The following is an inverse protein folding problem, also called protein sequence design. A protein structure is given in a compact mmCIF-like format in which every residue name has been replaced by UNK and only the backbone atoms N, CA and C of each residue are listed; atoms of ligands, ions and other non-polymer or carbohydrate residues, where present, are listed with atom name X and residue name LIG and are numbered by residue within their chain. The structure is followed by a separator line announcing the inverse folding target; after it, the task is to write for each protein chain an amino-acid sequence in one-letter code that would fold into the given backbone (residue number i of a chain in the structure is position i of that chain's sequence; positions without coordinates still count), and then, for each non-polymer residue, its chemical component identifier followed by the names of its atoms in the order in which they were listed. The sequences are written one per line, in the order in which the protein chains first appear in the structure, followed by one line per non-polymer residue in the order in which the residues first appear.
data_IF_167966799050
#
_entry.id   IF_167966799050
#
_cell.length_a   1.000
_cell.length_b   1.000
_cell.length_c   1.000
_cell.angle_alpha   90.00
_cell.angle_beta   90.00
_cell.angle_gamma   90.00
#
_symmetry.space_group_name_H-M   'P 1'
#
loop_
_entity.id
_entity.type
_entity.pdbx_description
1 polymer ?
#
# COMPACT_ATOMS: atom_id res chain seq x y z
N UNK A 1 8.36 42.45 -27.59
CA UNK A 1 7.10 41.86 -26.96
C UNK A 1 6.77 40.66 -27.26
N UNK A 2 6.43 39.30 -25.82
CA UNK A 2 6.29 38.08 -26.13
C UNK A 2 4.29 38.72 -25.26
N UNK A 3 3.77 38.81 -26.44
CA UNK A 3 2.19 38.83 -26.21
C UNK A 3 1.87 37.03 -26.27
N UNK A 4 1.65 36.73 -24.68
CA UNK A 4 1.21 35.39 -24.06
C UNK A 4 -0.28 35.40 -25.08
N UNK A 5 -0.67 34.82 -26.15
CA UNK A 5 -2.05 34.65 -26.23
C UNK A 5 -2.66 34.08 -25.13
N UNK A 6 -3.61 33.99 -24.91
CA UNK A 6 -4.85 33.10 -24.31
C UNK A 6 -4.72 31.78 -24.37
N UNK A 7 -4.86 31.68 -25.60
CA UNK A 7 -4.94 30.03 -26.02
C UNK A 7 -3.60 29.26 -25.54
N UNK A 8 -2.25 29.86 -25.95
CA UNK A 8 -1.24 29.08 -25.64
C UNK A 8 -0.89 29.04 -24.32
N UNK A 9 -1.49 29.89 -23.35
CA UNK A 9 -1.44 30.12 -22.08
C UNK A 9 -2.15 28.54 -21.95
N UNK A 10 -3.82 28.31 -22.09
CA UNK A 10 -4.41 26.99 -21.83
C UNK A 10 -3.98 26.32 -22.33
N UNK A 11 -3.52 25.76 -23.38
CA UNK A 11 -2.67 24.47 -24.00
C UNK A 11 -1.58 24.05 -22.97
N UNK A 12 -0.58 25.33 -22.34
CA UNK A 12 0.64 25.09 -21.47
C UNK A 12 0.01 24.85 -20.31
N UNK A 13 -0.99 25.18 -19.60
CA UNK A 13 -1.52 24.87 -18.73
C UNK A 13 -2.38 23.44 -18.62
N UNK A 14 -3.05 22.48 -19.47
CA UNK A 14 -4.01 21.47 -19.82
C UNK A 14 -2.46 20.43 -19.77
N UNK A 15 -1.06 21.35 -20.65
CA UNK A 15 -0.28 19.89 -20.83
C UNK A 15 0.50 19.47 -19.16
N UNK A 16 0.79 20.22 -18.25
CA UNK A 16 1.36 20.07 -17.26
C UNK A 16 0.02 19.38 -15.90
N UNK A 17 -1.63 19.92 -16.07
CA UNK A 17 -2.26 19.75 -15.38
C UNK A 17 -3.07 18.50 -15.48
N UNK A 18 -3.08 17.89 -16.25
CA UNK A 18 -3.87 16.31 -16.48
C UNK A 18 -2.41 15.53 -15.77
N UNK A 19 -1.67 15.26 -16.22
CA UNK A 19 -0.59 14.30 -15.60
C UNK A 19 -0.47 14.91 -14.32
N UNK A 20 -0.25 16.02 -13.37
CA UNK A 20 -0.40 16.55 -12.37
C UNK A 20 -1.32 15.53 -11.45
N UNK A 21 -2.85 15.41 -11.70
CA UNK A 21 -3.62 15.14 -11.17
C UNK A 21 -3.25 13.70 -10.75
N UNK A 22 -2.94 12.49 -11.98
CA UNK A 22 -2.88 11.16 -11.87
C UNK A 22 -1.36 11.10 -10.94
N UNK A 23 -0.85 12.10 -10.85
CA UNK A 23 0.59 11.96 -10.14
C UNK A 23 0.23 11.97 -8.35
N UNK A 24 -0.52 13.24 -8.17
CA UNK A 24 -1.11 13.32 -6.89
C UNK A 24 -1.59 12.21 -6.12
N UNK A 25 -2.81 12.35 -7.07
CA UNK A 25 -3.93 10.31 -6.70
C UNK A 25 -2.67 9.63 -6.41
N UNK A 26 -2.11 9.19 -7.15
CA UNK A 26 -0.84 8.23 -6.78
C UNK A 26 -0.34 8.61 -5.52
N UNK A 27 0.73 9.67 -5.54
CA UNK A 27 0.89 9.93 -3.84
C UNK A 27 0.26 10.57 -2.90
N UNK A 28 -1.02 10.54 -2.84
CA UNK A 28 -2.09 10.70 -2.20
C UNK A 28 -2.54 8.96 -1.29
N UNK A 29 -2.11 8.06 -2.44
CA UNK A 29 -2.63 6.79 -1.58
C UNK A 29 -1.46 5.79 -1.90
N UNK A 30 -0.73 5.75 -2.63
CA UNK A 30 0.84 5.25 -2.70
C UNK A 30 1.28 4.90 -1.00
N UNK A 31 2.10 4.39 -0.83
CA UNK A 31 2.43 3.85 0.72
C UNK A 31 3.62 4.47 0.66
N UNK A 32 4.36 5.31 2.22
CA UNK A 32 5.26 5.81 2.36
C UNK A 32 4.62 7.38 1.94
N UNK A 33 4.32 7.80 0.87
CA UNK A 33 3.73 8.90 0.62
C UNK A 33 2.50 9.50 0.90
N UNK A 34 1.84 8.98 1.28
CA UNK A 34 0.15 8.91 1.78
C UNK A 34 0.39 9.41 3.25
N UNK A 35 1.76 8.94 4.26
CA UNK A 35 1.81 8.84 5.39
C UNK A 35 1.08 10.04 6.05
N UNK A 36 0.16 10.18 7.35
CA UNK A 36 0.27 11.41 8.02
C UNK A 36 1.28 12.33 7.80
N UNK A 37 2.59 11.69 8.31
CA UNK A 37 3.34 13.08 8.78
C UNK A 37 4.57 13.63 7.53
N UNK A 38 4.00 13.11 6.40
CA UNK A 38 4.30 13.92 5.53
C UNK A 38 3.41 15.12 4.84
N UNK A 39 3.64 16.78 4.94
CA UNK A 39 2.52 17.74 4.96
C UNK A 39 2.13 17.63 3.36
N UNK A 40 0.97 18.37 3.13
CA UNK A 40 0.25 18.60 2.15
C UNK A 40 1.04 19.06 1.32
N UNK A 41 1.78 19.75 1.48
CA UNK A 41 2.91 21.34 0.93
C UNK A 41 3.42 20.46 0.00
N UNK A 42 4.46 19.38 0.87
CA UNK A 42 5.79 18.55 0.21
C UNK A 42 5.02 17.69 -0.50
N UNK A 43 3.80 16.82 -0.65
CA UNK A 43 3.42 16.12 -1.24
C UNK A 43 2.99 17.23 -3.01
N UNK A 44 2.37 17.99 -2.54
CA UNK A 44 2.01 18.76 -4.00
C UNK A 44 3.65 19.20 -4.32
N UNK A 45 4.59 19.75 -3.54
CA UNK A 45 5.56 20.23 -4.30
C UNK A 45 6.34 18.68 -5.09
N UNK A 46 6.56 17.66 -4.33
CA UNK A 46 7.15 16.75 -5.04
C UNK A 46 6.30 16.28 -6.12
N UNK A 47 4.82 16.31 -6.12
CA UNK A 47 4.09 16.03 -7.41
C UNK A 47 4.36 16.45 -8.47
N UNK A 48 4.66 18.36 -8.36
CA UNK A 48 4.88 19.15 -9.00
C UNK A 48 6.39 19.20 -9.75
N UNK A 49 7.18 18.73 -8.61
CA UNK A 49 8.66 18.43 -9.61
C UNK A 49 8.38 17.23 -10.31
N UNK A 50 8.11 16.16 -9.93
CA UNK A 50 7.43 14.83 -10.77
C UNK A 50 7.11 15.33 -12.32
N UNK A 51 6.23 16.17 -12.07
CA UNK A 51 5.27 16.38 -13.12
C UNK A 51 6.21 17.49 -14.37
N UNK A 52 6.93 18.37 -14.12
CA UNK A 52 8.08 19.29 -14.62
C UNK A 52 9.09 18.05 -15.44
N UNK A 53 9.13 17.07 -14.70
CA UNK A 53 9.78 15.90 -15.32
C UNK A 53 9.69 15.28 -16.90
N UNK A 54 8.45 14.75 -16.45
CA UNK A 54 7.48 14.10 -17.11
C UNK A 54 6.72 14.25 -18.07
N UNK A 55 5.99 16.10 -17.91
CA UNK A 55 5.15 16.33 -18.87
C UNK A 55 5.78 16.43 -20.39
N UNK A 56 7.31 17.28 -20.48
CA UNK A 56 7.76 17.28 -21.86
C UNK A 56 8.15 16.21 -22.78
N UNK A 57 7.88 14.96 -21.78
CA UNK A 57 7.81 13.60 -22.70
C UNK A 57 6.65 13.50 -23.05
N UNK A 58 5.63 13.69 -23.01
CA UNK A 58 3.84 13.53 -23.35
C UNK A 58 3.54 14.21 -24.78
N UNK A 59 2.78 13.63 -25.14
CA UNK A 59 2.27 14.35 -26.32
C UNK A 59 1.27 15.67 -25.32
N UNK A 60 1.08 16.83 -25.98
CA UNK A 60 0.44 18.03 -25.47
C UNK A 60 -1.24 17.49 -25.98
N UNK A 61 -1.76 17.73 -25.02
CA UNK A 61 -3.24 17.38 -24.79
C UNK A 61 -3.93 18.94 -24.82
N UNK A 62 -4.83 19.03 -26.18
CA UNK A 62 -5.56 20.37 -26.41
C UNK A 62 -7.04 20.18 -25.65
N UNK A 63 -7.30 19.39 -24.36
CA UNK A 63 -8.78 19.30 -24.01
C UNK A 63 -8.73 20.56 -23.12
N UNK A 64 -9.65 21.38 -22.99
CA UNK A 64 -9.60 22.59 -22.20
C UNK A 64 -10.05 21.90 -20.89
N UNK A 65 -9.59 22.82 -19.59
CA UNK A 65 -9.77 22.15 -18.38
C UNK A 65 -11.35 22.58 -17.84
N UNK A 66 -11.42 23.64 -18.45
CA UNK A 66 -12.90 23.66 -18.04
C UNK A 66 -14.10 23.65 -19.02
N UNK A 67 -14.36 22.34 -19.34
CA UNK A 67 -14.93 21.28 -20.13
C UNK A 67 -15.85 20.56 -19.83
N UNK A 68 -17.35 19.82 -20.23
CA UNK A 68 -17.78 18.55 -19.65
C UNK A 68 -16.60 17.15 -19.80
N UNK A 69 -15.79 17.26 -20.98
CA UNK A 69 -14.66 16.48 -21.69
C UNK A 69 -13.13 16.36 -20.61
N UNK A 70 -13.24 17.56 -20.28
CA UNK A 70 -12.17 18.05 -19.17
C UNK A 70 -12.46 17.27 -17.59
N UNK A 71 -13.74 17.23 -17.27
CA UNK A 71 -14.20 17.13 -15.75
C UNK A 71 -14.31 15.55 -16.19
N UNK A 72 -14.39 15.16 -17.29
CA UNK A 72 -14.60 13.25 -17.91
C UNK A 72 -13.26 13.13 -17.32
N UNK A 73 -12.16 13.57 -18.17
CA UNK A 73 -10.30 12.87 -17.62
C UNK A 73 -9.98 13.20 -17.03
N UNK A 74 -10.38 14.78 -15.76
CA UNK A 74 -9.72 14.50 -14.31
C UNK A 74 -10.06 13.58 -13.62
N UNK A 75 -11.53 12.47 -13.64
CA UNK A 75 -11.94 11.91 -12.94
C UNK A 75 -11.13 10.61 -13.35
N UNK A 76 -11.10 9.91 -14.67
CA UNK A 76 -10.11 8.67 -15.22
C UNK A 76 -8.90 9.16 -14.64
N UNK A 77 -8.40 10.43 -14.58
CA UNK A 77 -6.78 10.79 -14.31
C UNK A 77 -6.30 10.67 -12.59
N UNK A 78 -7.41 10.57 -11.91
CA UNK A 78 -7.64 10.31 -10.85
C UNK A 78 -7.40 8.74 -10.31
N UNK A 79 -8.61 8.36 -11.18
CA UNK A 79 -8.62 6.78 -11.31
C UNK A 79 -7.69 5.79 -11.25
N UNK A 80 -7.07 6.45 -12.14
CA UNK A 80 -5.86 5.14 -12.36
C UNK A 80 -5.04 5.62 -11.35
N UNK A 81 -4.21 6.82 -10.89
CA UNK A 81 -3.35 7.22 -9.96
C UNK A 81 -4.22 6.52 -8.71
N UNK A 82 -5.16 6.56 -8.28
CA UNK A 82 -5.81 6.16 -7.46
C UNK A 82 -5.62 4.59 -7.40
N UNK A 83 -5.72 3.40 -8.48
CA UNK A 83 -5.39 2.20 -8.45
C UNK A 83 -4.16 1.68 -8.59
N UNK A 84 -3.14 2.42 -9.28
CA UNK A 84 -1.73 2.42 -9.11
C UNK A 84 -1.63 2.40 -7.55
N UNK A 85 -1.62 3.70 -6.81
CA UNK A 85 -1.05 3.41 -5.45
C UNK A 85 -2.18 2.52 -4.44
N UNK A 86 -3.22 2.71 -4.54
CA UNK A 86 -4.46 1.32 -3.47
C UNK A 86 -3.32 -0.12 -4.36
N UNK A 87 -3.01 -0.69 -5.37
CA UNK A 87 -2.55 -1.86 -5.84
C UNK A 87 -0.91 -1.87 -4.42
N UNK A 88 0.04 -0.75 -5.06
CA UNK A 88 0.60 -1.19 -4.15
C UNK A 88 0.57 -1.24 -2.57
N UNK A 89 -0.45 -0.10 -2.21
CA UNK A 89 -0.78 -0.23 -0.70
C UNK A 89 -1.52 -1.71 0.06
N UNK A 90 -1.77 -2.30 -1.00
CA UNK A 90 -2.12 -4.13 -0.66
C UNK A 90 -0.74 -5.01 0.09
N UNK A 91 0.37 -4.67 -0.44
CA UNK A 91 1.25 -5.09 -0.09
C UNK A 91 1.76 -5.17 0.91
N UNK A 92 1.49 -3.75 1.54
CA UNK A 92 1.64 -3.57 3.23
C UNK A 92 0.39 -3.53 4.02
N UNK A 93 -0.58 -3.57 3.41
CA UNK A 93 -2.15 -4.17 4.17
C UNK A 93 -1.42 -5.60 4.18
N UNK A 94 -1.10 -6.64 3.97
CA UNK A 94 -0.56 -8.14 3.96
C UNK A 94 0.31 -8.10 5.11
N UNK A 95 1.37 -7.50 5.18
CA UNK A 95 2.20 -6.96 6.19
C UNK A 95 1.69 -6.92 7.36
N UNK A 96 0.72 -5.89 7.25
CA UNK A 96 0.13 -5.34 8.70
C UNK A 96 -1.03 -6.31 9.05
N UNK A 97 -1.92 -7.31 8.32
CA UNK A 97 -2.24 -8.00 8.81
C UNK A 97 -1.62 -9.38 9.31
N UNK A 98 -0.64 -10.00 8.44
CA UNK A 98 0.28 -11.04 9.80
C UNK A 98 0.49 -9.96 10.56
N UNK A 99 1.07 -8.76 11.17
CA UNK A 99 1.41 -8.52 12.55
C UNK A 99 -0.07 -8.70 12.90
N UNK A 100 -1.12 -8.04 12.56
CA UNK A 100 -2.22 -8.18 13.44
C UNK A 100 -2.46 -9.32 14.02
N UNK A 101 -2.78 -10.44 12.88
CA UNK A 101 -2.93 -12.02 13.62
C UNK A 101 -2.02 -12.62 14.29
N UNK A 102 -0.47 -12.04 14.08
CA UNK A 102 0.15 -12.07 15.37
C UNK A 102 0.35 -12.07 16.35
N UNK A 103 0.03 -10.67 16.97
CA UNK A 103 -0.27 -9.48 18.10
C UNK A 103 -1.44 -10.26 18.71
N UNK A 104 -2.61 -11.04 17.87
CA UNK A 104 -3.70 -11.65 18.52
C UNK A 104 -3.23 -13.27 18.99
N UNK A 105 -2.62 -13.49 18.68
CA UNK A 105 -2.00 -15.21 18.89
C UNK A 105 -1.23 -14.45 20.32
N UNK A 106 -0.72 -13.89 20.31
CA UNK A 106 0.50 -13.54 21.32
C UNK A 106 -0.08 -13.26 22.40
N UNK A 107 -2.16 -12.76 21.99
CA UNK A 107 -2.45 -12.09 23.46
C UNK A 107 -2.34 -10.33 23.35
N UNK A 108 -1.22 -9.90 22.89
CA UNK A 108 -1.26 -8.89 22.75
C UNK A 108 -2.58 -7.90 22.78
N UNK A 109 -3.59 -8.21 21.87
CA UNK A 109 -4.63 -7.55 21.85
C UNK A 109 -5.66 -7.44 23.02
N UNK A 110 -5.23 -7.74 24.23
CA UNK A 110 -5.58 -7.80 25.23
C UNK A 110 -5.68 -6.48 26.06
N UNK A 111 -4.62 -6.11 25.44
CA UNK A 111 -3.89 -4.45 26.05
C UNK A 111 -4.57 -3.37 25.48
N UNK A 112 -5.26 -3.51 24.21
CA UNK A 112 -6.31 -2.65 23.85
C UNK A 112 -7.27 -2.63 24.38
N UNK A 113 -8.37 -3.52 25.11
CA UNK A 113 -9.24 -3.87 25.55
C UNK A 113 -9.17 -3.07 26.76
N UNK A 114 -8.18 -2.89 27.80
CA UNK A 114 -7.68 -1.88 28.65
C UNK A 114 -8.16 -0.42 28.85
N UNK A 115 -7.23 0.25 27.54
CA UNK A 115 -7.44 1.61 26.89
C UNK A 115 -8.13 1.38 25.78
N UNK A 116 -9.31 1.88 25.92
CA UNK A 116 -10.66 2.43 24.77
C UNK A 116 -10.65 4.00 24.71
N UNK A 117 -9.40 4.77 25.46
CA UNK A 117 -9.90 5.86 24.83
C UNK A 117 -8.36 6.25 24.12
N UNK A 118 -7.66 5.36 23.87
CA UNK A 118 -6.66 5.55 22.45
C UNK A 118 -6.88 5.38 21.14
N UNK A 119 -7.95 5.69 20.78
CA UNK A 119 -8.77 5.55 19.41
C UNK A 119 -8.38 4.39 18.62
N UNK A 120 -8.31 4.04 16.89
CA UNK A 120 -8.26 3.54 16.18
C UNK A 120 -6.60 2.89 16.25
N UNK A 121 -5.75 2.36 17.21
CA UNK A 121 -4.49 2.65 16.96
C UNK A 121 -4.42 1.26 16.51
N UNK A 122 -3.50 1.29 15.62
CA UNK A 122 -2.45 -0.56 15.35
C UNK A 122 -1.79 -1.00 16.29
N UNK A 123 -2.21 -2.09 16.27
CA UNK A 123 -1.28 -3.35 17.06
C UNK A 123 -0.18 -2.70 16.55
N UNK A 124 0.77 -3.33 17.75
CA UNK A 124 2.29 -3.11 18.05
C UNK A 124 2.84 -3.62 17.24
N UNK A 125 2.80 -4.41 16.89
CA UNK A 125 3.43 -5.81 16.07
C UNK A 125 3.02 -5.64 14.44
N UNK A 126 1.72 -5.43 14.17
CA UNK A 126 1.63 -4.51 13.04
C UNK A 126 2.01 -3.73 12.45
N UNK A 127 2.48 -2.76 13.34
CA UNK A 127 3.13 -1.47 12.94
C UNK A 127 4.88 -1.59 13.44
N UNK A 128 5.14 -2.20 13.95
CA UNK A 128 6.44 -2.71 13.57
C UNK A 128 6.61 -3.26 12.12
N UNK A 129 6.09 -4.58 11.94
CA UNK A 129 6.17 -4.94 10.66
C UNK A 129 6.19 -3.91 9.23
N UNK A 130 5.09 -3.25 9.61
CA UNK A 130 4.47 -2.12 8.66
C UNK A 130 6.35 -0.97 8.83
N UNK A 131 6.25 -0.58 9.44
CA UNK A 131 7.51 0.49 9.54
C UNK A 131 9.15 -0.81 8.82
N UNK A 132 9.29 -1.85 9.46
CA UNK A 132 10.27 -2.72 8.36
C UNK A 132 9.89 -2.89 7.13
N UNK A 133 8.67 -3.20 7.41
CA UNK A 133 8.38 -3.32 4.94
C UNK A 133 8.52 -1.79 4.92
N UNK A 134 8.52 -1.02 4.93
CA UNK A 134 8.42 0.54 4.66
C UNK A 134 9.99 0.44 4.38
N UNK A 135 10.80 0.43 5.55
CA UNK A 135 12.35 0.75 5.17
C UNK A 135 13.21 -0.12 4.08
N UNK A 136 12.47 -1.86 4.21
CA UNK A 136 13.08 -2.54 2.87
C UNK A 136 12.43 -2.00 1.72
N UNK A 137 11.21 -2.00 1.94
CA UNK A 137 10.44 -0.55 0.43
C UNK A 137 11.38 -0.08 0.18
N UNK A 138 11.80 0.62 0.93
CA UNK A 138 13.11 1.82 0.24
C UNK A 138 14.56 1.03 -0.03
N UNK A 139 14.96 0.50 0.75
CA UNK A 139 16.18 -0.47 0.53
C UNK A 139 16.49 -1.25 -1.17
N UNK A 140 14.81 -1.26 -1.42
CA UNK A 140 14.95 -1.99 -2.42
C UNK A 140 14.48 -0.79 -3.99
N UNK A 141 14.74 0.19 -3.49
CA UNK A 141 13.90 1.13 -4.44
C UNK A 141 12.87 1.33 -5.21
N UNK A 142 11.83 0.46 -4.04
CA UNK A 142 10.21 0.15 -4.89
C UNK A 142 9.88 2.03 -5.13
N UNK A 143 10.34 2.65 -4.10
CA UNK A 143 9.85 4.32 -4.17
C UNK A 143 10.15 4.78 -5.86
N UNK A 144 11.63 3.99 -6.39
CA UNK A 144 11.90 4.57 -7.76
C UNK A 144 11.41 3.50 -9.13
N UNK A 145 11.07 2.65 -8.42
CA UNK A 145 10.11 1.40 -9.69
C UNK A 145 8.86 1.86 -9.59
N UNK A 146 8.13 2.25 -8.65
CA UNK A 146 6.99 3.05 -8.49
C UNK A 146 6.58 3.91 -9.58
N UNK A 147 7.62 5.30 -9.52
CA UNK A 147 7.63 6.40 -10.17
C UNK A 147 7.63 5.93 -11.79
N UNK A 148 8.83 5.00 -12.26
CA UNK A 148 8.70 4.60 -13.24
C UNK A 148 7.78 3.61 -13.58
N UNK A 149 6.92 3.06 -13.40
CA UNK A 149 5.43 2.60 -13.64
C UNK A 149 4.90 3.81 -13.53
N UNK A 150 4.57 4.53 -12.85
CA UNK A 150 3.66 5.82 -13.03
C UNK A 150 4.17 6.50 -14.71
N UNK A 151 5.52 6.59 -14.83
CA UNK A 151 6.00 7.55 -16.46
C UNK A 151 5.13 6.52 -17.07
N UNK A 152 5.62 5.18 -17.32
CA UNK A 152 5.25 4.04 -18.00
C UNK A 152 3.64 3.97 -18.50
N UNK A 153 2.71 4.63 -17.48
CA UNK A 153 1.12 4.74 -17.45
C UNK A 153 0.89 5.28 -18.66
N UNK A 154 1.75 6.88 -18.38
CA UNK A 154 1.16 7.54 -19.65
C UNK A 154 1.43 7.36 -20.88
N UNK A 155 2.30 6.15 -21.61
CA UNK A 155 2.66 5.61 -22.09
C UNK A 155 1.64 4.51 -22.75
N UNK A 156 1.14 4.01 -21.79
CA UNK A 156 -0.30 2.81 -21.69
C UNK A 156 -1.48 3.25 -21.99
N UNK A 157 -1.50 4.11 -20.82
CA UNK A 157 -2.89 4.61 -20.90
C UNK A 157 -2.68 6.35 -21.05
N UNK A 158 -2.37 6.79 -22.55
CA UNK A 158 -2.75 8.62 -22.97
C UNK A 158 -3.36 8.94 -22.35
N UNK A 159 -3.16 10.32 -22.33
CA UNK A 159 -4.20 11.26 -22.19
C UNK A 159 -5.50 11.42 -22.72
N UNK A 160 -6.41 10.73 -22.97
CA UNK A 160 -7.49 10.98 -23.49
C UNK A 160 -8.54 10.89 -23.19
N UNK A 161 -9.83 11.14 -23.73
CA UNK A 161 -11.16 11.21 -23.31
C UNK A 161 -12.08 9.40 -23.34
N UNK A 162 -11.69 8.58 -23.66
CA UNK A 162 -11.52 7.13 -24.34
C UNK A 162 -12.20 7.02 -23.17
N UNK A 163 -13.65 5.89 -22.84
CA UNK A 163 -13.56 5.64 -21.41
C UNK A 163 -12.94 4.51 -21.01
N UNK A 164 -12.22 4.16 -19.96
CA UNK A 164 -11.44 3.38 -19.39
C UNK A 164 -11.69 1.88 -19.44
N UNK A 165 -11.46 0.51 -19.80
CA UNK A 165 -11.96 -0.28 -19.58
C UNK A 165 -11.89 -1.01 -18.72
N UNK A 166 -13.37 -1.68 -17.68
CA UNK A 166 -13.55 -1.92 -16.53
C UNK A 166 -13.16 -3.55 -16.22
N UNK A 167 -12.13 -3.76 -16.94
CA UNK A 167 -11.21 -5.28 -16.94
C UNK A 167 -10.19 -4.60 -15.74
N UNK A 168 -9.74 -3.53 -16.06
CA UNK A 168 -8.65 -3.20 -14.96
C UNK A 168 -9.19 -3.50 -13.67
N UNK A 169 -10.25 -2.87 -13.69
CA UNK A 169 -11.04 -2.39 -11.60
C UNK A 169 -11.41 -3.74 -11.19
N UNK A 170 -11.62 -5.10 -12.28
CA UNK A 170 -11.84 -6.38 -12.08
C UNK A 170 -10.08 -6.96 -11.69
N UNK A 171 -9.28 -6.46 -12.09
CA UNK A 171 -8.08 -7.08 -12.23
C UNK A 171 -7.66 -6.25 -10.32
N UNK A 172 -8.01 -5.40 -10.42
CA UNK A 172 -7.46 -4.52 -8.99
C UNK A 172 -8.22 -4.96 -7.47
N UNK A 173 -9.89 -5.70 -7.93
CA UNK A 173 -10.17 -6.11 -6.88
C UNK A 173 -9.72 -7.87 -7.00
N UNK A 174 -8.82 -8.08 -7.71
CA UNK A 174 -8.71 -9.66 -7.38
C UNK A 174 -6.80 -9.56 -6.99
N UNK A 175 -6.46 -8.42 -7.13
CA UNK A 175 -4.92 -8.05 -6.42
C UNK A 175 -4.84 -7.98 -4.46
N UNK A 176 -6.50 -7.35 -4.33
CA UNK A 176 -6.63 -7.51 -3.02
C UNK A 176 -6.73 -8.48 -2.09
N UNK A 177 -6.93 -9.99 -2.96
CA UNK A 177 -6.26 -11.11 -2.35
C UNK A 177 -5.28 -11.38 -1.85
N UNK A 178 -3.96 -10.85 -2.68
CA UNK A 178 -2.80 -10.69 -2.24
C UNK A 178 -2.61 -10.30 -0.65
N UNK A 179 -3.93 -9.65 -0.03
CA UNK A 179 -3.92 -9.20 1.12
C UNK A 179 -3.77 -10.69 2.44
N UNK A 180 -4.40 -11.01 2.14
CA UNK A 180 -4.94 -12.19 2.53
C UNK A 180 -3.99 -13.16 2.49
N UNK A 181 -3.99 -13.70 1.28
CA UNK A 181 -3.19 -15.09 0.96
C UNK A 181 -1.41 -14.97 1.64
N UNK A 182 -0.51 -13.17 0.78
CA UNK A 182 0.34 -13.39 1.66
C UNK A 182 0.51 -12.70 3.50
N UNK A 183 -0.70 -12.15 3.83
CA UNK A 183 -0.85 -12.04 5.13
C UNK A 183 -0.32 -12.82 6.10
N UNK A 184 -1.22 -13.70 5.40
CA UNK A 184 -1.75 -15.24 6.58
C UNK A 184 -0.20 -16.67 5.93
N UNK A 185 0.18 -16.01 4.88
CA UNK A 185 1.87 -16.91 4.68
C UNK A 185 3.01 -16.24 5.50
N UNK A 186 3.19 -15.07 5.66
CA UNK A 186 4.19 -14.79 6.67
C UNK A 186 3.36 -14.51 8.13
N UNK A 187 1.51 -14.83 8.36
CA UNK A 187 1.89 -14.93 9.86
C UNK A 187 2.25 -16.49 10.39
N UNK A 188 1.61 -17.68 9.33
CA UNK A 188 1.06 -19.07 9.66
C UNK A 188 2.60 -19.88 10.27
N UNK A 189 3.87 -19.95 9.72
CA UNK A 189 4.50 -20.22 10.91
C UNK A 189 4.47 -19.88 12.11
N UNK A 190 4.16 -19.16 12.74
CA UNK A 190 4.26 -17.90 13.98
C UNK A 190 2.33 -18.74 14.73
N UNK A 191 1.64 -18.90 13.74
CA UNK A 191 0.29 -19.53 14.15
C UNK A 191 0.29 -20.58 14.47
N UNK A 192 1.04 -21.44 13.73
CA UNK A 192 1.31 -23.21 13.84
C UNK A 192 1.43 -23.03 15.17
N UNK A 193 2.93 -22.46 15.95
CA UNK A 193 3.91 -22.62 17.13
C UNK A 193 2.74 -22.36 18.28
N UNK A 194 2.29 -21.07 17.97
CA UNK A 194 1.50 -20.72 19.61
C UNK A 194 0.41 -21.48 19.25
N UNK A 195 -0.60 -21.64 18.10
CA UNK A 195 -1.41 -22.81 18.33
C UNK A 195 -1.17 -24.02 19.18
N UNK A 196 -0.19 -24.52 18.65
CA UNK A 196 0.44 -26.32 19.10
C UNK A 196 0.65 -25.71 20.17
N UNK A 197 1.54 -24.70 20.77
CA UNK A 197 1.72 -24.10 22.09
C UNK A 197 0.65 -23.91 23.72
N UNK A 198 -0.71 -22.99 23.01
CA UNK A 198 -1.74 -23.21 23.42
C UNK A 198 -2.79 -24.36 23.95
N UNK A 199 -2.69 -25.16 22.63
CA UNK A 199 -3.16 -27.07 23.27
C UNK A 199 -2.48 -27.51 23.96
N UNK A 200 -1.13 -27.68 24.43
CA UNK A 200 -0.28 -27.92 25.00
C UNK A 200 -0.31 -27.52 26.55
N UNK A 201 -0.86 -26.23 26.37
CA UNK A 201 -1.29 -25.24 27.48
C UNK A 201 -2.50 -25.44 28.18
N UNK A 202 -3.40 -25.68 27.50
CA UNK A 202 -4.96 -25.95 27.70
C UNK A 202 -5.06 -27.83 28.34
N UNK A 203 -4.44 -28.36 27.42
CA UNK A 203 -4.03 -30.27 28.11
C UNK A 203 -3.66 -30.19 29.62
N UNK A 204 -2.79 -29.30 30.01
CA UNK A 204 -1.63 -29.25 31.08
C UNK A 204 -2.99 -27.98 32.01
N UNK A 205 -3.67 -27.60 31.66
CA UNK A 205 -5.15 -26.98 32.34
C UNK A 205 -5.81 -28.08 33.14
N UNK A 206 -6.34 -29.04 32.15
CA UNK A 206 -7.28 -30.03 32.48
C UNK A 206 -6.69 -30.89 33.41
N UNK A 207 -5.18 -31.07 33.34
CA UNK A 207 -4.42 -32.05 34.32
C UNK A 207 -4.55 -31.21 35.70
N UNK A 208 -4.16 -30.10 35.81
CA UNK A 208 -3.62 -29.26 36.75
C UNK A 208 -4.42 -28.29 37.04
N UNK A 209 -5.46 -28.46 37.32
CA UNK A 209 -6.50 -27.06 37.07
C UNK A 209 -6.18 -25.90 38.36
N UNK A 210 -5.54 -25.97 39.44
CA UNK A 210 -4.93 -24.80 40.15
C UNK A 210 -4.32 -24.12 39.69
N UNK A 211 -3.41 -24.44 38.49
CA UNK A 211 -2.57 -23.76 37.81
C UNK A 211 -3.76 -22.25 37.16
N UNK A 212 -3.42 -21.29 37.91
CA UNK A 212 -4.36 -20.31 36.34
C UNK A 212 -3.27 -20.78 34.92
N UNK A 213 -4.52 -20.65 33.70
CA UNK A 213 -3.49 -20.66 32.57
C UNK A 213 -3.22 -19.27 32.29
N UNK A 214 -4.24 -18.05 32.92
CA UNK A 214 -3.96 -17.46 32.34
C UNK A 214 -2.88 -16.45 32.90
N UNK A 215 -2.38 -17.06 33.50
CA UNK A 215 -1.29 -16.68 34.49
C UNK A 215 -0.24 -16.82 34.04
N UNK A 216 0.35 -18.44 33.63
CA UNK A 216 1.49 -18.85 33.02
C UNK A 216 1.25 -18.97 31.47
N UNK A 217 -0.14 -18.72 31.21
CA UNK A 217 0.25 -18.60 29.70
C UNK A 217 0.23 -17.62 28.82
N UNK A 218 0.09 -16.55 29.43
CA UNK A 218 0.16 -15.40 28.86
C UNK A 218 1.65 -15.29 28.32
N UNK A 219 2.57 -14.91 29.94
CA UNK A 219 4.28 -14.77 29.58
C UNK A 219 4.80 -15.81 29.02
N UNK A 220 4.44 -17.34 28.86
CA UNK A 220 5.05 -17.94 27.82
C UNK A 220 4.35 -18.20 26.42
N UNK A 221 3.14 -17.78 25.94
CA UNK A 221 3.20 -17.17 24.63
C UNK A 221 3.49 -16.25 24.16
N UNK A 222 3.62 -14.97 24.94
CA UNK A 222 4.40 -13.95 24.54
C UNK A 222 6.04 -14.42 24.39
N UNK A 223 6.42 -15.07 25.45
CA UNK A 223 8.06 -15.14 25.20
C UNK A 223 8.20 -16.06 24.05
N UNK A 224 7.38 -17.07 23.67
CA UNK A 224 7.64 -17.91 22.60
C UNK A 224 7.52 -16.80 21.16
N UNK A 225 6.40 -16.40 21.33
CA UNK A 225 5.86 -15.70 20.18
C UNK A 225 6.90 -14.54 19.89
N UNK A 226 7.92 -13.95 20.71
CA UNK A 226 8.99 -13.10 20.13
C UNK A 226 10.18 -13.38 19.94
N UNK A 227 10.45 -14.66 20.27
CA UNK A 227 11.53 -15.72 20.02
C UNK A 227 11.40 -16.32 18.89
N UNK A 228 10.36 -16.43 18.21
CA UNK A 228 9.97 -17.20 17.48
C UNK A 228 9.83 -15.91 15.79
N UNK A 229 9.36 -14.36 16.24
CA UNK A 229 9.39 -13.49 15.75
C UNK A 229 10.55 -12.99 15.34
N UNK A 230 11.78 -13.30 16.33
CA UNK A 230 12.93 -12.91 16.50
C UNK A 230 13.89 -14.19 15.02
N UNK A 231 13.77 -15.48 15.33
CA UNK A 231 14.33 -16.38 13.83
C UNK A 231 13.11 -16.27 12.53
N UNK A 232 12.19 -15.34 12.72
CA UNK A 232 11.97 -14.99 11.08
C UNK A 232 12.23 -13.91 10.79
N UNK A 233 12.98 -12.81 11.69
CA UNK A 233 13.62 -11.61 10.72
C UNK A 233 14.41 -11.73 9.49
N UNK A 234 15.14 -12.70 9.89
CA UNK A 234 15.89 -12.74 8.38
C UNK A 234 15.12 -13.67 7.17
N UNK A 235 14.47 -13.73 8.01
CA UNK A 235 13.16 -14.10 6.25
C UNK A 235 12.19 -13.32 5.74
N UNK A 236 12.26 -11.83 6.60
CA UNK A 236 11.44 -10.93 6.30
C UNK A 236 11.75 -10.12 5.17
N UNK A 237 13.00 -10.00 4.67
CA UNK A 237 13.39 -9.23 4.06
C UNK A 237 13.16 -10.15 2.47
N UNK A 238 13.76 -11.15 1.96
CA UNK A 238 12.90 -11.59 1.18
C UNK A 238 12.05 -11.86 0.96
N UNK A 239 10.83 -11.88 1.79
CA UNK A 239 9.48 -12.30 1.48
C UNK A 239 8.97 -11.01 1.01
N UNK A 240 9.46 -9.64 1.74
CA UNK A 240 8.99 -8.58 1.38
C UNK A 240 9.63 -8.51 -0.18
N UNK A 241 10.49 -8.66 -0.83
CA UNK A 241 11.06 -8.62 -2.10
C UNK A 241 10.40 -9.68 -2.84
N UNK A 242 10.14 -10.62 -2.84
CA UNK A 242 9.37 -11.40 -3.52
C UNK A 242 7.33 -11.10 -3.60
N UNK A 243 7.46 -10.19 -2.53
CA UNK A 243 5.72 -9.79 -2.19
C UNK A 243 5.36 -8.29 -3.09
N UNK A 244 6.71 -7.48 -3.38
CA UNK A 244 6.78 -6.62 -3.89
C UNK A 244 6.74 -6.45 -5.00
N UNK A 245 7.82 -7.78 -5.57
CA UNK A 245 7.92 -8.23 -7.27
C UNK A 245 6.63 -8.26 -7.73
N UNK A 246 5.95 -9.09 -6.84
CA UNK A 246 4.44 -9.88 -7.06
C UNK A 246 3.26 -9.00 -7.74
N UNK A 247 3.46 -7.55 -6.51
CA UNK A 247 2.40 -6.83 -6.62
C UNK A 247 3.07 -5.34 -7.89
N UNK A 248 4.40 -5.55 -7.95
CA UNK A 248 4.46 -4.70 -9.38
C UNK A 248 3.86 -5.58 -10.67
N UNK A 249 4.21 -6.69 -10.55
CA UNK A 249 3.64 -7.43 -12.19
C UNK A 249 2.26 -7.53 -12.01
N UNK A 250 1.28 -7.29 -10.43
CA UNK A 250 -0.20 -7.22 -10.97
C UNK A 250 -0.26 -5.46 -10.79
N UNK A 251 0.36 -4.65 -10.52
CA UNK A 251 0.25 -3.65 -10.61
C UNK A 251 0.50 -2.71 -12.77
N UNK A 252 1.17 -3.71 -13.45
CA UNK A 252 1.58 -4.14 -14.68
C UNK A 252 0.25 -4.24 -15.36
N UNK A 253 -0.52 -5.32 -14.83
CA UNK A 253 -1.43 -6.54 -15.09
C UNK A 253 -2.79 -4.62 -15.25
N UNK A 254 -2.97 -4.56 -13.98
CA UNK A 254 -3.87 -3.64 -13.53
C UNK A 254 -3.93 -2.31 -14.70
N UNK A 255 -3.10 -1.89 -15.02
CA UNK A 255 -3.15 -1.21 -16.06
C UNK A 255 -2.99 -1.48 -17.33
N UNK A 256 -2.69 -2.32 -17.91
CA UNK A 256 -2.75 -3.19 -19.02
C UNK A 256 -4.32 -3.76 -19.14
N UNK A 257 -5.36 -3.49 -17.95
CA UNK A 257 -6.32 -4.30 -18.15
C UNK A 257 -7.45 -3.22 -18.28
N UNK A 258 -7.10 -1.71 -18.43
CA UNK A 258 -7.50 -0.56 -17.75
C UNK A 258 -7.47 0.37 -19.89
N UNK A 259 -6.35 -0.55 -20.39
CA UNK A 259 -5.93 -0.38 -21.82
C UNK A 259 -7.57 -0.52 -22.46
N UNK A 260 -7.83 0.49 -23.62
CA UNK A 260 -8.87 0.46 -24.47
C UNK A 260 -9.36 -0.96 -25.68
#
# INVERSE_FOLDING_TARGET
VLAFDSAQLTVWLSHYFWPLLRILALISTAPIFSEKQISKKVKIGLGGLIVILIAPTLPASNIPIFSAAGLWLAIQQILIGVALGLTMQFAFAAVRLAGEVIGMQMGLSFATFFDPSGGPNMPVLARLLNLLAMLLFLSFDGHLWLISLLADSFHTLPVQTQPLNGNGFLVLTQVGSLIFINGMMLALPLICLLLTLNMALGLLNRMTPQLSVFVIGFPVTMTFGIMTLGMMMPMLAPFCEHLFGEVFDRLAAVIGGMTF
#
